data_IF_481484582289
#
_entry.id   IF_481484582289
#
_cell.length_a   1.000
_cell.length_b   1.000
_cell.length_c   1.000
_cell.angle_alpha   90.00
_cell.angle_beta   90.00
_cell.angle_gamma   90.00
#
_symmetry.space_group_name_H-M   'P 1'
#
loop_
_entity.id
_entity.type
_entity.pdbx_description
1 polymer ?
#
# COMPACT_ATOMS: atom_id res chain seq x y z
N UNK A 1 60.90 -21.75 26.42
CA UNK A 1 59.84 -22.80 27.08
C UNK A 1 58.30 -22.23 26.14
N UNK A 2 58.56 -21.96 24.83
CA UNK A 2 57.60 -20.90 24.17
C UNK A 2 56.91 -21.30 22.70
N UNK A 3 57.60 -21.70 22.34
CA UNK A 3 57.79 -22.39 20.83
C UNK A 3 56.44 -23.83 20.99
N UNK A 4 56.78 -25.06 21.94
CA UNK A 4 56.10 -26.22 21.89
C UNK A 4 54.61 -26.09 22.47
N UNK A 5 54.29 -24.72 23.36
CA UNK A 5 52.62 -25.01 23.88
C UNK A 5 52.80 -23.89 22.61
N UNK A 6 52.80 -23.26 21.89
CA UNK A 6 52.04 -23.12 20.54
C UNK A 6 51.77 -23.88 19.95
N UNK A 7 52.68 -24.71 20.00
CA UNK A 7 52.22 -25.75 18.69
C UNK A 7 50.93 -26.89 19.11
N UNK A 8 51.08 -26.70 20.58
CA UNK A 8 49.43 -27.51 20.98
C UNK A 8 48.58 -26.90 21.16
N UNK A 9 48.39 -25.58 20.88
CA UNK A 9 47.12 -25.20 21.08
C UNK A 9 46.83 -24.87 19.39
N UNK A 10 47.66 -25.16 18.51
CA UNK A 10 47.28 -24.76 17.02
C UNK A 10 46.02 -25.52 16.84
N UNK A 11 45.87 -26.77 17.14
CA UNK A 11 44.79 -27.78 17.02
C UNK A 11 43.42 -27.25 17.40
N UNK A 12 42.89 -26.96 18.34
CA UNK A 12 42.49 -25.91 19.25
C UNK A 12 41.72 -25.01 18.70
N UNK A 13 42.63 -24.11 18.22
CA UNK A 13 42.34 -22.68 17.51
C UNK A 13 41.51 -23.38 16.31
N UNK A 14 42.10 -24.01 15.40
CA UNK A 14 41.53 -24.48 14.66
C UNK A 14 40.11 -25.19 14.28
N UNK A 15 39.85 -25.94 15.55
CA UNK A 15 38.65 -26.62 16.07
C UNK A 15 37.54 -24.73 16.31
N UNK A 16 37.77 -24.26 17.25
CA UNK A 16 37.04 -23.11 17.39
C UNK A 16 36.71 -22.38 16.22
N UNK A 17 37.50 -22.22 15.09
CA UNK A 17 37.30 -21.52 13.99
C UNK A 17 36.08 -22.42 12.83
N UNK A 18 36.56 -23.50 13.23
CA UNK A 18 35.53 -24.29 12.21
C UNK A 18 34.12 -24.40 12.60
N UNK A 19 34.10 -24.25 14.29
CA UNK A 19 32.63 -24.12 14.89
C UNK A 19 32.33 -23.14 14.48
N UNK A 20 32.79 -21.95 14.92
CA UNK A 20 32.45 -20.35 14.48
C UNK A 20 31.67 -20.22 13.05
N UNK A 21 32.35 -20.86 12.08
CA UNK A 21 32.15 -20.80 10.35
C UNK A 21 30.50 -21.65 10.52
N UNK A 22 30.76 -22.67 11.33
CA UNK A 22 29.26 -23.44 10.93
C UNK A 22 28.24 -23.21 11.99
N UNK A 23 28.32 -21.87 12.82
CA UNK A 23 27.52 -21.25 13.77
C UNK A 23 27.14 -19.91 12.66
N UNK A 24 27.91 -19.32 12.27
CA UNK A 24 27.76 -17.94 11.31
C UNK A 24 26.76 -18.54 10.37
N UNK A 25 27.64 -19.78 9.47
CA UNK A 25 26.06 -19.91 8.02
C UNK A 25 24.85 -20.65 8.79
N UNK A 26 25.06 -21.28 9.98
CA UNK A 26 23.45 -21.48 10.74
C UNK A 26 22.48 -19.93 11.09
N UNK A 27 23.22 -19.61 11.33
CA UNK A 27 22.93 -17.68 12.08
C UNK A 27 22.47 -17.03 10.97
N UNK A 28 23.71 -16.86 9.60
CA UNK A 28 22.61 -15.98 8.35
C UNK A 28 21.68 -17.14 7.46
N UNK A 29 21.24 -18.31 7.53
CA UNK A 29 20.33 -19.15 6.80
C UNK A 29 19.32 -19.52 7.86
N UNK A 30 19.34 -19.17 9.28
CA UNK A 30 17.99 -18.71 10.27
C UNK A 30 17.29 -17.18 9.73
N UNK A 31 18.30 -16.21 10.26
CA UNK A 31 18.20 -14.96 9.63
C UNK A 31 17.68 -14.38 8.23
N UNK A 32 18.26 -15.22 7.29
CA UNK A 32 17.61 -14.69 6.04
C UNK A 32 15.96 -15.50 5.78
N UNK A 33 15.56 -16.53 6.59
CA UNK A 33 14.70 -17.41 7.29
C UNK A 33 13.44 -16.25 7.93
N UNK A 34 14.33 -15.38 8.52
CA UNK A 34 13.22 -14.75 9.34
C UNK A 34 12.93 -13.16 8.93
N UNK A 35 13.79 -12.95 7.55
CA UNK A 35 13.44 -11.24 7.26
C UNK A 35 12.51 -11.89 5.91
N UNK A 36 12.78 -13.00 4.99
CA UNK A 36 11.43 -13.50 4.19
C UNK A 36 10.43 -13.57 5.09
N UNK A 37 10.25 -14.12 6.60
CA UNK A 37 8.80 -13.95 6.40
C UNK A 37 8.10 -12.81 6.88
N UNK A 38 9.13 -11.58 7.46
CA UNK A 38 8.58 -10.44 7.50
C UNK A 38 8.32 -10.16 6.08
N UNK A 39 9.19 -9.89 5.36
CA UNK A 39 8.41 -9.53 3.68
C UNK A 39 7.51 -9.50 3.19
N UNK A 40 7.37 -11.01 3.42
CA UNK A 40 5.84 -11.51 2.77
C UNK A 40 4.53 -11.63 3.63
N UNK A 41 4.73 -10.94 5.21
CA UNK A 41 3.86 -10.26 6.01
C UNK A 41 3.81 -9.42 5.91
N UNK A 42 4.79 -7.92 5.46
CA UNK A 42 4.40 -7.02 4.88
C UNK A 42 3.77 -6.34 3.46
N UNK A 43 4.48 -7.46 2.64
CA UNK A 43 3.29 -8.06 1.22
C UNK A 43 1.68 -7.96 1.00
N UNK A 44 1.90 -8.73 2.20
CA UNK A 44 0.09 -8.95 2.31
C UNK A 44 -0.56 -8.15 3.07
N UNK A 45 -0.14 -7.07 4.10
CA UNK A 45 -0.75 -6.53 4.65
C UNK A 45 -0.92 -5.15 3.46
N UNK A 46 -0.11 -5.02 2.69
CA UNK A 46 0.06 -4.20 1.68
C UNK A 46 -0.85 -4.17 0.68
N UNK A 47 -1.29 -5.62 0.40
CA UNK A 47 -2.14 -6.18 -0.56
C UNK A 47 -3.51 -6.11 0.12
N UNK A 48 -3.71 -6.20 1.01
CA UNK A 48 -4.87 -6.03 1.70
C UNK A 48 -5.54 -4.29 1.56
N UNK A 49 -4.12 -3.68 2.51
CA UNK A 49 -4.51 -2.54 2.29
C UNK A 49 -5.34 -1.30 1.05
N UNK A 50 -4.21 -2.09 0.20
CA UNK A 50 -4.64 -1.75 -1.85
C UNK A 50 -6.00 -2.18 -1.87
N UNK A 51 -6.48 -3.42 -1.55
CA UNK A 51 -7.27 -4.02 -1.92
C UNK A 51 -9.09 -2.75 -1.49
N UNK A 52 -8.84 -2.72 0.15
CA UNK A 52 -9.50 -2.12 0.98
C UNK A 52 -9.90 -0.68 -0.17
N UNK A 53 -8.55 -0.07 -0.11
CA UNK A 53 -8.35 1.29 -0.80
C UNK A 53 -9.25 1.11 -2.09
N UNK A 54 -8.99 0.73 -2.77
CA UNK A 54 -9.81 0.36 -4.18
C UNK A 54 -11.40 -0.02 -4.04
N UNK A 55 -11.67 -0.52 -2.95
CA UNK A 55 -13.11 -0.72 -2.74
C UNK A 55 -13.45 0.51 -2.58
N UNK A 56 -13.07 1.63 -1.14
CA UNK A 56 -13.13 2.70 -0.91
C UNK A 56 -13.68 4.40 -2.24
N UNK A 57 -12.61 3.71 -3.66
CA UNK A 57 -12.48 4.51 -4.52
C UNK A 57 -13.65 4.19 -5.34
N UNK A 58 -13.89 2.82 -5.25
CA UNK A 58 -15.42 2.31 -6.23
C UNK A 58 -16.33 3.05 -4.94
N UNK A 59 -16.42 2.85 -4.38
CA UNK A 59 -17.80 3.22 -3.38
C UNK A 59 -18.23 4.92 -3.38
N UNK A 60 -16.45 5.42 -3.89
CA UNK A 60 -16.81 7.23 -3.52
C UNK A 60 -17.33 7.45 -4.81
N UNK A 61 -16.80 6.51 -5.93
CA UNK A 61 -17.45 7.22 -7.67
C UNK A 61 -18.62 6.62 -7.51
N UNK A 62 -19.38 5.73 -7.02
CA UNK A 62 -20.86 5.62 -6.85
C UNK A 62 -21.70 6.22 -6.01
N UNK A 63 -21.39 7.01 -5.55
CA UNK A 63 -21.60 7.90 -4.91
C UNK A 63 -21.88 9.54 -5.08
N UNK A 64 -20.44 9.22 -6.08
CA UNK A 64 -19.93 11.08 -6.95
C UNK A 64 -20.22 11.20 -8.19
N UNK A 65 -20.43 9.68 -8.52
CA UNK A 65 -21.31 9.40 -10.32
C UNK A 65 -22.43 10.77 -10.64
N UNK A 66 -22.08 11.41 -11.51
CA UNK A 66 -22.05 12.84 -11.79
C UNK A 66 -23.85 12.69 -12.47
N UNK A 67 -24.46 11.28 -13.09
CA UNK A 67 -25.44 10.84 -13.12
C UNK A 67 -26.52 10.51 -11.87
N UNK A 68 -25.45 10.19 -10.26
CA UNK A 68 -26.83 10.61 -8.67
C UNK A 68 -26.61 11.96 -8.64
N UNK A 69 -25.86 12.76 -9.09
CA UNK A 69 -25.64 14.30 -8.72
C UNK A 69 -27.08 14.91 -10.34
N UNK A 70 -26.99 14.52 -10.60
CA UNK A 70 -28.05 14.75 -12.01
C UNK A 70 -29.38 14.16 -11.58
N UNK A 71 -29.52 12.95 -11.24
CA UNK A 71 -31.13 12.19 -10.09
C UNK A 71 -31.07 13.25 -9.24
N UNK A 72 -30.76 14.00 -8.34
CA UNK A 72 -30.71 14.67 -7.33
C UNK A 72 -31.39 16.00 -7.92
N UNK A 73 -30.84 16.46 -8.59
CA UNK A 73 -30.75 17.80 -9.43
C UNK A 73 -32.08 17.61 -10.15
N UNK A 74 -32.29 16.24 -10.84
CA UNK A 74 -33.86 16.63 -11.59
C UNK A 74 -34.98 16.11 -10.14
N UNK A 75 -34.87 15.14 -9.51
CA UNK A 75 -35.77 14.97 -8.34
C UNK A 75 -36.13 15.51 -7.36
N UNK A 76 -35.22 16.57 -6.82
CA UNK A 76 -35.15 17.68 -5.91
C UNK A 76 -34.98 19.02 -6.10
N UNK A 77 -34.74 19.53 -7.45
CA UNK A 77 -34.32 20.40 -7.51
C UNK A 77 -35.25 20.83 -9.15
N UNK A 78 -35.82 21.72 -9.42
CA UNK A 78 -36.78 22.05 -10.75
C UNK A 78 -36.05 22.25 -11.95
N UNK A 79 -34.48 21.85 -11.78
CA UNK A 79 -33.34 22.34 -12.99
C UNK A 79 -33.61 21.46 -14.51
N UNK A 80 -34.89 21.99 -15.04
CA UNK A 80 -34.48 21.53 -16.52
C UNK A 80 -33.38 21.26 -17.29
N UNK A 81 -33.09 20.26 -17.85
CA UNK A 81 -31.83 20.26 -18.62
C UNK A 81 -31.77 21.35 -19.49
N UNK A 82 -30.40 21.90 -19.92
CA UNK A 82 -30.07 23.02 -20.32
C UNK A 82 -29.92 22.63 -22.08
N UNK A 83 -30.88 22.76 -23.25
CA UNK A 83 -30.50 22.41 -24.09
C UNK A 83 -29.54 23.28 -24.71
N UNK A 84 -29.21 22.59 -26.24
CA UNK A 84 -28.15 23.06 -27.01
C UNK A 84 -28.92 24.33 -27.69
N UNK A 85 -28.60 25.75 -27.32
CA UNK A 85 -29.34 26.95 -27.80
C UNK A 85 -29.94 27.98 -26.93
N UNK A 86 -29.97 27.43 -25.89
CA UNK A 86 -30.78 27.99 -24.68
C UNK A 86 -30.17 29.10 -24.19
N UNK A 87 -30.60 30.48 -24.00
CA UNK A 87 -30.15 31.49 -23.45
C UNK A 87 -30.24 31.07 -21.60
N UNK A 88 -29.56 31.48 -21.41
CA UNK A 88 -29.61 31.34 -19.82
C UNK A 88 -29.46 33.01 -19.21
N UNK A 89 -30.67 33.51 -18.46
CA UNK A 89 -30.75 34.90 -18.37
C UNK A 89 -30.21 34.73 -16.56
N UNK A 90 -28.87 34.71 -16.63
CA UNK A 90 -28.45 35.06 -15.28
C UNK A 90 -28.95 36.58 -14.77
N UNK A 91 -30.08 36.38 -14.23
CA UNK A 91 -29.93 37.49 -13.19
C UNK A 91 -29.88 37.93 -11.91
N UNK A 92 -29.43 39.29 -11.37
CA UNK A 92 -28.79 39.16 -10.58
C UNK A 92 -29.14 38.20 -9.04
N UNK A 93 -30.40 37.38 -9.13
CA UNK A 93 -30.49 36.63 -8.21
C UNK A 93 -30.97 35.39 -8.80
N UNK A 94 -30.21 34.84 -9.31
CA UNK A 94 -29.74 32.78 -8.90
C UNK A 94 -31.17 32.35 -9.50
N UNK A 95 -32.22 32.84 -10.44
CA UNK A 95 -33.25 32.35 -10.87
C UNK A 95 -32.76 32.18 -13.09
N UNK A 96 -32.79 31.24 -13.46
CA UNK A 96 -32.57 30.39 -14.50
C UNK A 96 -33.63 29.96 -15.49
N UNK A 97 -34.38 30.65 -15.41
CA UNK A 97 -35.62 30.54 -16.44
C UNK A 97 -35.66 29.98 -17.57
N UNK A 98 -35.94 29.01 -18.34
CA UNK A 98 -36.00 28.63 -20.01
C UNK A 98 -36.96 29.86 -20.40
N UNK A 99 -36.77 30.44 -21.48
CA UNK A 99 -37.65 31.21 -22.47
C UNK A 99 -37.66 30.25 -23.72
#
# INVERSE_FOLDING_TARGET
MSREKILAIKPFLSLIVVILILFMMVFVKMENRRMGYSILKDVRALNKLKDKYKLRKIKYLTLVQPDRVRKIALTHLTLKEARRGQIIQLNGNRLALPQ
#
